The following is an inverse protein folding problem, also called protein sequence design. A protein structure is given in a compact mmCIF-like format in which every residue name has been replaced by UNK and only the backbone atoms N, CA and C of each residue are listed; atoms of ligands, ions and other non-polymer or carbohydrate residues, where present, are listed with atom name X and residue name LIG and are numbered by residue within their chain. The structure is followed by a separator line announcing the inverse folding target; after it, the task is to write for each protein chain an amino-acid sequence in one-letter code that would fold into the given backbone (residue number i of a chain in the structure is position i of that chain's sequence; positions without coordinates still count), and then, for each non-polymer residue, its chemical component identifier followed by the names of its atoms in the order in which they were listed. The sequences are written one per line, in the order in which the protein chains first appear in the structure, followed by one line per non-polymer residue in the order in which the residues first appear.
data_IF_243517916264
#
_entry.id   IF_243517916264
#
_cell.length_a   1.000
_cell.length_b   1.000
_cell.length_c   1.000
_cell.angle_alpha   90.00
_cell.angle_beta   90.00
_cell.angle_gamma   90.00
#
_symmetry.space_group_name_H-M   'P 1'
#
loop_
_entity.id
_entity.type
_entity.pdbx_description
1 polymer ?
#
# COMPACT_ATOMS: atom_id res chain seq x y z
N UNK A 1 34.85 -43.19 -13.53
CA UNK A 1 32.88 -43.16 -13.25
C UNK A 1 33.01 -41.85 -12.61
N UNK A 2 32.31 -41.12 -12.70
CA UNK A 2 32.10 -39.78 -12.03
C UNK A 2 31.98 -39.84 -10.75
N UNK A 3 33.38 -38.52 -10.03
CA UNK A 3 34.03 -38.81 -8.85
C UNK A 3 33.48 -38.16 -7.55
N UNK A 4 31.95 -37.43 -8.31
CA UNK A 4 31.59 -36.51 -7.54
C UNK A 4 29.64 -36.53 -6.68
N UNK A 5 29.65 -36.28 -6.05
CA UNK A 5 28.44 -36.57 -5.47
C UNK A 5 27.33 -35.21 -5.69
N UNK A 6 26.24 -34.97 -6.40
CA UNK A 6 25.37 -34.73 -6.57
C UNK A 6 24.76 -34.28 -4.85
N UNK A 7 24.10 -32.86 -4.54
CA UNK A 7 23.88 -32.46 -3.21
C UNK A 7 22.46 -33.66 -3.01
N UNK A 8 21.82 -33.99 -4.08
CA UNK A 8 21.16 -35.05 -3.43
C UNK A 8 21.46 -36.50 -3.38
N UNK A 9 22.56 -37.11 -4.57
CA UNK A 9 22.84 -37.99 -3.49
C UNK A 9 23.61 -37.85 -2.24
N UNK A 10 24.12 -37.20 -2.14
CA UNK A 10 24.97 -36.79 -0.90
C UNK A 10 24.46 -36.37 0.42
N UNK A 11 22.98 -36.08 0.38
CA UNK A 11 21.78 -36.70 1.01
C UNK A 11 21.43 -37.33 1.42
N UNK A 12 20.90 -38.19 0.25
CA UNK A 12 20.57 -39.72 1.19
C UNK A 12 22.03 -40.55 1.42
N UNK A 13 22.79 -40.76 0.74
CA UNK A 13 24.02 -41.09 1.43
C UNK A 13 24.18 -41.18 2.86
N UNK A 14 24.04 -39.53 3.45
CA UNK A 14 24.22 -38.97 4.58
C UNK A 14 23.47 -39.73 5.53
N UNK A 15 22.19 -40.04 5.26
CA UNK A 15 20.72 -40.39 5.75
C UNK A 15 21.34 -42.25 6.02
N UNK A 16 21.69 -42.62 5.00
CA UNK A 16 22.25 -44.30 5.29
C UNK A 16 23.23 -44.12 5.94
N UNK A 17 23.94 -43.13 6.02
CA UNK A 17 25.20 -43.42 7.02
C UNK A 17 24.86 -43.25 8.43
N UNK A 18 23.74 -42.67 8.82
CA UNK A 18 23.18 -42.88 9.82
C UNK A 18 22.93 -43.61 10.66
N UNK A 19 22.10 -45.13 9.76
CA UNK A 19 21.67 -45.92 9.95
C UNK A 19 21.50 -47.03 8.83
N UNK A 20 21.49 -48.07 8.56
CA UNK A 20 20.90 -48.70 7.43
C UNK A 20 18.89 -48.39 7.04
N UNK A 21 18.61 -47.91 6.32
CA UNK A 21 17.16 -48.16 5.97
C UNK A 21 16.94 -48.47 4.78
N UNK A 22 15.48 -48.40 4.82
CA UNK A 22 14.26 -49.00 3.57
C UNK A 22 14.14 -47.19 3.12
N UNK A 23 13.84 -47.72 1.98
CA UNK A 23 13.53 -46.36 0.84
C UNK A 23 12.41 -45.65 1.72
N UNK A 24 10.91 -46.73 2.24
CA UNK A 24 10.03 -45.73 2.58
C UNK A 24 10.52 -45.42 3.73
N UNK A 25 11.40 -45.50 4.54
CA UNK A 25 11.99 -44.97 5.74
C UNK A 25 12.75 -43.57 5.52
N UNK A 26 13.61 -43.58 4.11
CA UNK A 26 14.50 -42.77 3.76
C UNK A 26 13.28 -40.99 3.86
N UNK A 27 12.09 -41.82 2.90
CA UNK A 27 10.98 -41.09 2.65
C UNK A 27 10.28 -40.35 3.83
N UNK A 28 9.89 -41.27 5.03
CA UNK A 28 9.49 -40.56 6.41
C UNK A 28 10.22 -39.89 6.70
N UNK A 29 11.61 -40.16 6.74
CA UNK A 29 12.54 -39.43 7.25
C UNK A 29 13.08 -37.71 6.73
N UNK A 30 12.90 -37.88 5.45
CA UNK A 30 12.90 -36.77 4.61
C UNK A 30 12.09 -35.68 4.66
N UNK A 31 10.60 -36.14 5.39
CA UNK A 31 9.34 -35.39 5.19
C UNK A 31 9.51 -34.94 6.96
N UNK A 32 9.25 -35.95 7.93
CA UNK A 32 9.84 -35.25 9.26
C UNK A 32 11.06 -34.23 9.79
N UNK A 33 12.38 -34.29 9.19
CA UNK A 33 13.16 -33.33 8.97
C UNK A 33 13.18 -32.58 8.10
N UNK A 34 11.61 -32.06 7.77
CA UNK A 34 11.88 -31.29 6.24
C UNK A 34 13.11 -31.04 5.48
N UNK A 35 13.50 -32.11 5.07
CA UNK A 35 15.21 -32.29 4.21
C UNK A 35 14.67 -31.09 3.03
N UNK A 36 13.44 -31.38 2.14
CA UNK A 36 13.32 -30.49 0.75
C UNK A 36 12.98 -29.04 0.96
N UNK A 37 12.76 -28.39 2.36
CA UNK A 37 12.92 -27.50 2.95
C UNK A 37 14.48 -26.54 2.06
N UNK A 38 15.58 -27.37 2.37
CA UNK A 38 16.85 -27.10 1.93
C UNK A 38 17.79 -27.78 1.08
N UNK A 39 16.99 -28.71 0.72
CA UNK A 39 17.45 -29.38 -0.64
C UNK A 39 16.67 -29.33 -1.94
N UNK A 40 17.20 -29.51 -3.05
CA UNK A 40 16.72 -30.21 -4.46
C UNK A 40 16.14 -31.42 -4.46
N UNK A 41 15.63 -32.39 -3.45
CA UNK A 41 14.93 -33.51 -3.23
C UNK A 41 13.84 -33.01 -3.75
N UNK A 42 13.48 -34.19 -5.00
CA UNK A 42 12.47 -34.08 -5.57
C UNK A 42 11.53 -35.64 -4.73
N UNK A 43 9.89 -35.48 -5.06
CA UNK A 43 9.20 -36.52 -4.23
C UNK A 43 9.54 -37.42 -4.79
N UNK A 44 9.16 -38.28 -6.13
CA UNK A 44 9.59 -39.49 -6.78
C UNK A 44 11.22 -39.82 -7.01
N UNK A 45 12.25 -39.12 -6.28
CA UNK A 45 13.67 -39.43 -6.64
C UNK A 45 14.27 -40.03 -6.17
N UNK A 46 13.82 -40.67 -4.71
CA UNK A 46 14.42 -41.64 -3.99
C UNK A 46 14.97 -42.90 -4.41
N UNK A 47 13.86 -43.76 -4.92
CA UNK A 47 14.28 -44.96 -5.49
C UNK A 47 15.47 -45.30 -6.49
N UNK A 48 15.52 -43.51 -7.38
CA UNK A 48 16.08 -43.54 -8.58
C UNK A 48 17.41 -42.89 -8.51
N UNK A 49 17.74 -42.25 -7.26
CA UNK A 49 19.12 -41.86 -6.34
C UNK A 49 19.99 -43.52 -5.47
N UNK A 50 18.50 -44.21 -5.26
CA UNK A 50 19.08 -45.67 -4.58
C UNK A 50 19.72 -46.46 -5.69
N UNK A 51 19.13 -46.74 -6.66
CA UNK A 51 19.52 -47.21 -7.65
C UNK A 51 20.38 -46.95 -8.36
N UNK A 52 21.01 -45.41 -8.38
CA UNK A 52 22.18 -44.77 -9.18
C UNK A 52 23.45 -45.35 -8.02
N UNK A 53 23.35 -44.91 -6.82
CA UNK A 53 24.03 -45.44 -5.49
C UNK A 53 24.59 -46.39 -5.81
N UNK A 54 23.46 -47.40 -5.79
CA UNK A 54 24.06 -48.94 -5.55
C UNK A 54 24.68 -49.38 -7.50
N UNK A 55 24.39 -49.10 -8.31
CA UNK A 55 24.80 -48.87 -9.46
C UNK A 55 26.38 -48.79 -9.43
N UNK A 56 26.56 -47.56 -9.00
CA UNK A 56 28.16 -46.91 -8.74
C UNK A 56 28.62 -47.62 -7.26
N UNK A 57 27.79 -48.48 -6.49
CA UNK A 57 28.77 -49.59 -5.57
C UNK A 57 28.97 -49.07 -4.08
N UNK A 58 28.22 -47.45 -4.05
CA UNK A 58 28.50 -46.60 -3.14
C UNK A 58 27.59 -46.72 -1.54
N UNK A 59 26.20 -48.00 -2.70
CA UNK A 59 25.44 -48.79 -1.34
C UNK A 59 25.21 -49.79 -2.04
N UNK A 60 24.55 -50.88 -0.89
CA UNK A 60 24.36 -51.82 -0.67
C UNK A 60 23.08 -52.25 -0.65
N UNK A 61 22.29 -53.27 -1.02
CA UNK A 61 20.89 -53.52 -1.19
C UNK A 61 21.03 -55.29 -0.02
N UNK A 62 20.37 -55.79 0.76
CA UNK A 62 20.00 -56.71 1.86
C UNK A 62 18.67 -56.74 1.70
N UNK A 63 18.53 -58.12 1.16
CA UNK A 63 16.94 -58.59 0.98
C UNK A 63 16.43 -59.18 2.28
N UNK A 64 14.96 -58.82 2.76
CA UNK A 64 14.27 -59.85 3.51
C UNK A 64 13.91 -61.45 2.93
N UNK A 65 13.44 -61.94 4.32
CA UNK A 65 12.96 -63.05 3.56
C UNK A 65 11.28 -62.62 3.31
N UNK A 66 10.98 -63.71 2.34
CA UNK A 66 9.50 -63.32 1.91
C UNK A 66 8.38 -63.50 3.45
N UNK A 67 7.66 -62.04 3.41
CA UNK A 67 6.26 -63.18 4.64
C UNK A 67 5.34 -61.98 4.00
N UNK A 68 5.48 -60.82 2.93
CA UNK A 68 3.97 -60.04 2.61
C UNK A 68 4.38 -59.70 1.03
N UNK A 69 3.14 -59.08 0.60
CA UNK A 69 2.27 -58.51 -0.86
C UNK A 69 3.14 -57.34 -1.29
N UNK A 70 4.80 -57.18 -1.11
CA UNK A 70 5.04 -55.78 -1.18
C UNK A 70 6.20 -56.59 -2.37
N UNK A 71 6.51 -55.45 -3.32
CA UNK A 71 7.76 -55.55 -4.31
C UNK A 71 8.94 -55.55 -3.79
N UNK A 72 9.71 -56.15 -4.17
CA UNK A 72 10.89 -56.58 -3.67
C UNK A 72 11.86 -55.66 -3.27
N UNK A 73 12.12 -54.38 -3.97
CA UNK A 73 13.04 -53.12 -4.25
C UNK A 73 12.37 -52.47 -3.05
N UNK A 74 11.13 -52.54 -2.15
CA UNK A 74 10.57 -51.59 -1.27
C UNK A 74 10.88 -52.25 -0.21
N UNK A 75 11.29 -53.58 -0.08
CA UNK A 75 11.97 -54.22 1.45
C UNK A 75 12.85 -54.59 1.05
N UNK A 76 13.92 -54.24 0.54
CA UNK A 76 15.31 -53.93 0.95
C UNK A 76 16.21 -52.91 1.77
N UNK A 77 16.98 -53.39 2.54
CA UNK A 77 17.73 -52.43 3.31
C UNK A 77 18.84 -52.06 2.83
N UNK A 78 18.59 -50.67 3.02
CA UNK A 78 20.30 -50.37 2.08
C UNK A 78 21.80 -49.78 2.95
N UNK A 79 22.58 -50.49 2.62
CA UNK A 79 23.54 -49.66 3.41
C UNK A 79 24.83 -49.18 2.92
N UNK A 80 25.43 -48.20 3.84
CA UNK A 80 26.72 -47.60 2.66
C UNK A 80 27.69 -48.72 2.93
N UNK A 81 28.43 -48.51 1.37
CA UNK A 81 29.89 -49.51 1.55
C UNK A 81 30.63 -48.68 2.12
N UNK A 82 32.23 -48.88 1.93
CA UNK A 82 33.22 -48.29 2.26
C UNK A 82 33.81 -47.35 1.17
N UNK A 83 33.68 -47.97 -0.01
CA UNK A 83 33.61 -46.32 -0.67
C UNK A 83 32.33 -45.40 -0.45
N UNK A 84 31.32 -45.66 -0.71
CA UNK A 84 30.50 -45.21 0.31
C UNK A 84 30.61 -43.93 0.93
N UNK A 85 31.01 -44.18 1.82
CA UNK A 85 31.81 -43.52 3.47
C UNK A 85 32.67 -42.72 3.07
N UNK A 86 33.70 -43.32 2.31
CA UNK A 86 35.02 -42.32 1.61
C UNK A 86 34.82 -41.20 1.12
N UNK A 87 33.78 -41.41 -0.10
CA UNK A 87 33.13 -40.34 -1.22
C UNK A 87 32.15 -39.62 -0.49
N UNK A 88 31.66 -39.71 0.56
CA UNK A 88 30.46 -39.15 1.26
C UNK A 88 31.31 -38.34 2.11
N UNK A 89 32.18 -38.83 2.69
CA UNK A 89 33.26 -37.32 3.83
C UNK A 89 33.87 -36.59 3.09
N UNK A 90 34.68 -37.19 1.51
CA UNK A 90 35.13 -36.51 1.04
C UNK A 90 34.17 -35.11 0.48
N UNK A 91 33.18 -35.10 0.02
CA UNK A 91 32.13 -34.29 -0.41
C UNK A 91 31.03 -33.81 0.86
N UNK A 92 31.29 -34.22 1.81
CA UNK A 92 30.40 -33.27 2.69
C UNK A 92 31.92 -32.13 3.12
N UNK A 93 33.16 -32.47 3.08
CA UNK A 93 34.46 -31.61 3.45
C UNK A 93 34.40 -30.44 2.31
N UNK A 94 33.59 -30.83 1.14
CA UNK A 94 33.61 -29.78 0.08
C UNK A 94 32.36 -28.48 0.30
N UNK A 95 31.02 -29.29 0.50
CA UNK A 95 30.36 -28.87 0.30
C UNK A 95 30.57 -27.59 2.34
N UNK A 96 31.47 -27.87 2.95
CA UNK A 96 31.38 -27.00 3.82
C UNK A 96 32.72 -25.60 3.79
N UNK A 97 33.49 -26.43 2.72
CA UNK A 97 34.18 -25.29 2.49
C UNK A 97 34.18 -24.33 0.68
N UNK A 98 33.28 -24.97 0.11
CA UNK A 98 33.49 -24.33 -1.35
C UNK A 98 31.87 -23.34 -1.56
N UNK A 99 32.86 -21.79 -1.37
CA UNK A 99 31.27 -20.59 -1.43
C UNK A 99 30.33 -21.15 -2.65
N UNK A 100 29.25 -21.10 -2.16
CA UNK A 100 27.71 -21.33 -3.77
C UNK A 100 27.53 -19.78 -3.56
N UNK A 101 27.72 -19.52 -4.26
CA UNK A 101 26.68 -17.78 -4.23
C UNK A 101 24.76 -18.19 -4.30
N UNK A 102 23.92 -17.63 -3.15
CA UNK A 102 22.52 -17.62 -4.07
C UNK A 102 21.86 -16.61 -4.58
N UNK A 103 21.55 -17.37 -5.90
CA UNK A 103 20.82 -16.39 -7.05
C UNK A 103 18.95 -16.58 -6.92
N UNK A 104 19.04 -15.35 -6.06
CA UNK A 104 17.88 -14.79 -6.03
C UNK A 104 16.90 -14.75 -7.14
N UNK A 105 15.51 -15.32 -7.68
CA UNK A 105 15.11 -15.00 -8.83
C UNK A 105 14.27 -13.60 -9.00
N UNK A 106 14.40 -12.72 -7.46
CA UNK A 106 13.59 -11.76 -7.29
C UNK A 106 14.15 -10.73 -7.57
N UNK A 107 15.75 -10.45 -8.01
CA UNK A 107 16.47 -9.56 -8.27
C UNK A 107 16.16 -9.15 -9.75
N UNK A 108 16.31 -10.46 -10.52
CA UNK A 108 15.90 -10.26 -11.88
C UNK A 108 14.53 -10.06 -12.45
N UNK A 109 13.78 -10.38 -11.72
CA UNK A 109 12.04 -9.02 -10.92
C UNK A 109 12.34 -7.96 -11.00
N UNK A 110 13.24 -7.62 -10.34
CA UNK A 110 13.82 -5.86 -10.07
C UNK A 110 13.92 -5.28 -11.33
N UNK A 111 15.06 -5.90 -11.53
CA UNK A 111 16.27 -5.48 -13.27
C UNK A 111 14.85 -5.20 -14.37
N UNK A 112 13.93 -6.36 -14.19
CA UNK A 112 13.00 -5.72 -15.36
C UNK A 112 11.67 -5.17 -14.96
N UNK A 113 11.67 -4.59 -14.12
CA UNK A 113 10.48 -4.05 -13.05
C UNK A 113 10.25 -2.64 -13.59
N UNK A 114 11.25 -2.02 -14.58
CA UNK A 114 10.88 -0.61 -15.68
C UNK A 114 9.64 -0.86 -16.57
N UNK A 115 9.39 -2.55 -17.02
CA UNK A 115 8.72 -2.90 -17.80
C UNK A 115 7.24 -2.82 -17.01
N UNK A 116 6.93 -3.04 -15.98
CA UNK A 116 5.88 -3.40 -15.45
C UNK A 116 5.06 -1.96 -14.65
N UNK A 117 3.39 -2.31 -15.05
CA UNK A 117 2.31 -1.22 -14.22
C UNK A 117 3.26 -1.07 -12.53
N UNK A 118 3.33 -0.17 -11.93
CA UNK A 118 4.33 0.10 -10.45
C UNK A 118 3.05 -0.94 -9.56
N UNK A 119 2.12 -0.62 -9.64
CA UNK A 119 0.97 -1.56 -9.00
C UNK A 119 1.42 -3.08 -9.34
N UNK A 120 1.86 -3.35 -10.21
CA UNK A 120 1.96 -4.88 -10.22
C UNK A 120 3.23 -5.34 -9.74
N UNK A 121 4.38 -4.52 -9.73
CA UNK A 121 5.16 -4.89 -9.13
C UNK A 121 5.47 -4.80 -7.31
N UNK A 122 4.41 -3.63 -6.71
CA UNK A 122 4.03 -3.25 -5.60
C UNK A 122 2.96 -4.23 -4.51
N UNK A 123 2.59 -5.22 -5.80
CA UNK A 123 1.26 -6.31 -5.32
C UNK A 123 1.95 -7.42 -5.58
N UNK A 124 2.74 -7.90 -6.85
CA UNK A 124 4.19 -9.14 -6.68
C UNK A 124 4.89 -8.89 -5.35
N UNK A 125 5.58 -8.07 -5.16
CA UNK A 125 6.55 -8.08 -3.96
C UNK A 125 5.63 -8.01 -2.32
N UNK A 126 4.29 -7.76 -2.46
CA UNK A 126 3.68 -7.73 -1.47
C UNK A 126 3.12 -9.18 -1.10
N UNK A 127 2.44 -10.32 -2.30
CA UNK A 127 2.76 -11.09 -1.98
C UNK A 127 3.65 -12.20 -1.75
N UNK A 128 4.58 -11.95 -2.24
CA UNK A 128 6.47 -12.66 -2.19
C UNK A 128 6.32 -12.41 -0.28
N UNK A 129 6.19 -11.11 -0.10
CA UNK A 129 6.44 -10.75 1.68
C UNK A 129 5.69 -11.96 2.12
N UNK A 130 3.92 -11.99 2.22
CA UNK A 130 3.53 -12.83 2.67
C UNK A 130 4.33 -14.38 2.72
N UNK A 131 4.11 -14.82 1.70
CA UNK A 131 5.03 -15.92 1.26
C UNK A 131 6.24 -16.47 1.77
N UNK A 132 7.24 -15.73 1.85
CA UNK A 132 8.51 -15.76 2.99
C UNK A 132 7.83 -15.93 4.71
N UNK A 133 7.14 -14.92 5.20
CA UNK A 133 6.24 -15.12 6.26
C UNK A 133 6.02 -16.21 6.42
N UNK A 134 5.38 -16.56 5.92
CA UNK A 134 4.36 -17.84 6.11
C UNK A 134 5.80 -18.93 6.01
N UNK A 135 6.45 -19.31 4.86
CA UNK A 135 8.10 -20.58 5.10
C UNK A 135 8.73 -20.30 6.13
N UNK A 136 8.59 -18.84 6.92
CA UNK A 136 9.99 -18.51 8.13
C UNK A 136 8.87 -19.08 9.22
N UNK A 137 7.69 -19.19 9.23
CA UNK A 137 6.31 -19.86 10.62
C UNK A 137 6.54 -21.50 10.25
N UNK A 138 6.53 -21.87 9.34
CA UNK A 138 6.88 -23.40 8.93
C UNK A 138 7.82 -24.02 9.35
N UNK A 139 9.05 -22.94 9.20
CA UNK A 139 10.94 -23.86 9.09
C UNK A 139 10.62 -23.78 11.18
N UNK A 140 10.08 -22.68 11.44
CA UNK A 140 10.53 -22.07 12.95
C UNK A 140 9.55 -23.53 13.50
N UNK A 141 8.36 -23.44 13.26
CA UNK A 141 7.35 -24.91 13.82
C UNK A 141 8.18 -26.28 13.49
N UNK A 142 8.72 -26.39 12.51
CA UNK A 142 9.65 -27.73 12.26
C UNK A 142 10.50 -27.87 13.34
N UNK A 143 10.94 -26.53 13.25
CA UNK A 143 12.45 -26.81 14.36
C UNK A 143 11.61 -27.09 15.80
N UNK A 144 10.59 -26.24 16.40
CA UNK A 144 10.09 -26.75 17.86
C UNK A 144 9.17 -28.19 17.67
N UNK A 145 8.95 -29.15 16.69
CA UNK A 145 8.32 -29.96 16.76
C UNK A 145 9.65 -31.00 16.99
N UNK A 146 10.98 -30.79 16.53
CA UNK A 146 11.84 -32.20 16.30
C UNK A 146 13.13 -31.57 17.32
N UNK A 147 12.57 -30.16 18.12
CA UNK A 147 13.65 -30.53 19.72
C UNK A 147 13.55 -31.39 20.86
N UNK A 148 14.50 -31.61 21.36
CA UNK A 148 15.92 -31.10 21.32
C UNK A 148 17.16 -31.63 20.04
N UNK A 149 17.29 -30.83 19.25
CA UNK A 149 18.36 -31.26 17.74
C UNK A 149 19.63 -31.59 18.17
N UNK A 150 20.32 -32.20 17.32
CA UNK A 150 21.60 -32.44 17.65
C UNK A 150 22.41 -30.81 17.07
N UNK A 151 23.77 -29.96 17.53
CA UNK A 151 24.11 -29.09 17.11
C UNK A 151 24.16 -29.11 15.43
N UNK A 152 24.48 -29.56 14.49
CA UNK A 152 24.69 -30.01 13.59
C UNK A 152 23.23 -29.44 12.76
N UNK A 153 22.31 -30.28 13.35
CA UNK A 153 20.91 -30.02 13.04
C UNK A 153 19.73 -28.94 13.32
N UNK A 154 20.59 -28.24 14.58
CA UNK A 154 20.43 -26.76 14.36
C UNK A 154 20.70 -25.93 13.71
N UNK A 155 21.59 -25.99 13.88
CA UNK A 155 22.63 -24.60 12.63
C UNK A 155 22.00 -24.83 10.99
N UNK A 156 21.27 -25.55 10.57
CA UNK A 156 20.55 -25.83 9.20
C UNK A 156 19.15 -25.10 9.47
N UNK A 157 18.51 -24.82 10.58
CA UNK A 157 17.62 -24.12 10.80
C UNK A 157 17.89 -22.84 11.13
N UNK A 158 18.99 -22.35 11.86
CA UNK A 158 19.50 -21.25 12.20
C UNK A 158 20.01 -20.35 10.78
N UNK A 159 20.55 -21.22 9.49
CA UNK A 159 20.58 -20.33 8.44
C UNK A 159 19.38 -20.49 7.48
N UNK A 160 18.79 -21.62 7.61
CA UNK A 160 16.92 -21.26 6.86
C UNK A 160 16.49 -20.51 7.16
N UNK A 161 16.13 -20.22 8.74
CA UNK A 161 15.51 -18.71 9.29
C UNK A 161 16.34 -17.44 8.92
N UNK A 162 17.63 -17.42 9.29
CA UNK A 162 18.25 -16.28 9.01
C UNK A 162 18.10 -15.90 7.43
N UNK A 163 18.30 -16.55 6.69
CA UNK A 163 17.67 -16.29 5.17
C UNK A 163 16.70 -16.01 4.92
N UNK A 164 15.79 -16.39 5.62
CA UNK A 164 14.89 -16.07 5.06
C UNK A 164 13.80 -14.39 5.96
N UNK A 165 14.34 -14.66 7.15
CA UNK A 165 14.73 -13.53 7.79
C UNK A 165 15.19 -12.06 6.80
N UNK A 166 16.26 -12.00 6.27
CA UNK A 166 17.40 -11.26 5.52
C UNK A 166 16.19 -10.87 4.69
N UNK A 167 15.72 -12.01 3.45
CA UNK A 167 15.05 -12.21 2.36
C UNK A 167 13.70 -11.39 2.77
N UNK A 168 13.10 -11.78 3.65
CA UNK A 168 11.77 -10.79 4.15
C UNK A 168 12.17 -9.11 4.60
N UNK A 169 12.82 -8.78 5.41
CA UNK A 169 13.33 -7.77 5.41
C UNK A 169 13.68 -6.57 4.52
N UNK A 170 14.56 -7.72 3.11
CA UNK A 170 14.98 -6.77 2.38
C UNK A 170 13.30 -6.38 1.13
N UNK A 171 12.82 -7.51 1.52
CA UNK A 171 11.36 -7.39 0.51
C UNK A 171 10.65 -6.22 1.48
N UNK A 172 10.39 -6.36 2.73
CA UNK A 172 9.83 -5.14 3.36
C UNK A 172 9.77 -3.57 2.97
N UNK A 173 11.68 -4.07 3.03
CA UNK A 173 12.24 -2.49 2.77
C UNK A 173 12.25 -1.92 1.48
N UNK A 174 12.10 -2.60 0.54
CA UNK A 174 11.67 -2.41 -0.62
C UNK A 174 10.15 -2.19 -0.95
N UNK A 175 9.39 -2.56 -0.68
CA UNK A 175 8.07 -2.43 -0.30
C UNK A 175 7.85 -0.59 0.14
N UNK A 176 8.53 -0.71 1.31
CA UNK A 176 8.37 0.75 1.92
C UNK A 176 8.93 2.18 1.04
N UNK A 177 10.07 1.55 0.16
CA UNK A 177 10.64 2.83 -0.69
C UNK A 177 9.37 2.89 -1.79
N UNK A 178 9.66 2.17 -2.68
CA UNK A 178 8.42 2.05 -4.09
C UNK A 178 7.16 3.01 -3.45
N UNK A 179 6.63 2.64 -1.96
CA UNK A 179 5.11 3.16 -1.92
C UNK A 179 5.34 4.04 -1.79
N UNK A 180 6.34 4.40 -0.58
CA UNK A 180 6.93 6.35 -0.52
C UNK A 180 6.99 7.06 -1.75
N UNK A 181 7.86 6.73 -2.75
CA UNK A 181 8.00 7.04 -4.27
C UNK A 181 6.55 7.68 -5.13
N UNK A 182 5.88 6.42 -4.72
CA UNK A 182 4.21 6.45 -5.65
C UNK A 182 3.47 7.95 -4.63
N UNK A 183 3.96 7.71 -2.95
CA UNK A 183 3.12 9.29 -2.31
C UNK A 183 3.55 10.35 -2.75
N UNK A 184 5.09 10.61 -3.20
CA UNK A 184 5.76 12.17 -3.61
C UNK A 184 4.89 12.24 -5.01
N UNK A 185 4.50 11.55 -5.89
CA UNK A 185 3.95 11.64 -7.34
C UNK A 185 2.24 11.86 -7.17
N UNK A 186 1.70 11.80 -6.19
CA UNK A 186 0.29 12.63 -5.70
C UNK A 186 0.37 13.63 -5.35
N UNK A 187 -0.37 14.71 -6.42
CA UNK A 187 -0.56 16.35 -6.10
C UNK A 187 -1.44 16.49 -5.00
N UNK A 188 -1.61 16.99 -4.22
CA UNK A 188 -2.18 17.55 -3.17
C UNK A 188 -2.31 19.14 -2.59
N UNK A 189 -4.07 19.67 -3.08
CA UNK A 189 -3.74 21.16 -2.52
C UNK A 189 -3.09 21.91 -1.44
N UNK A 190 -3.53 21.10 -0.34
CA UNK A 190 -3.33 21.34 0.81
C UNK A 190 -1.28 21.25 1.08
N UNK A 191 -0.58 20.81 0.69
CA UNK A 191 0.77 20.45 0.67
C UNK A 191 1.83 21.39 -0.54
N UNK A 192 0.71 21.72 -1.99
CA UNK A 192 0.96 22.57 -3.12
C UNK A 192 0.86 24.10 -2.63
N UNK A 193 -0.05 24.31 -1.70
CA UNK A 193 -0.41 25.80 -1.01
C UNK A 193 -0.44 25.73 0.14
N UNK A 194 0.39 25.35 0.78
CA UNK A 194 0.37 24.98 2.36
C UNK A 194 -0.45 26.54 3.66
N UNK A 195 -0.14 27.45 2.52
CA UNK A 195 -0.35 29.00 3.36
C UNK A 195 -1.90 29.64 3.02
N UNK A 196 -2.05 28.48 2.04
CA UNK A 196 -3.59 28.90 1.55
C UNK A 196 -4.48 27.94 2.66
N UNK A 197 -3.77 26.39 2.94
CA UNK A 197 -5.01 25.92 3.89
C UNK A 197 -4.54 25.49 5.08
N UNK A 198 -3.22 26.54 5.86
CA UNK A 198 -2.64 26.19 7.32
C UNK A 198 -2.64 27.26 8.00
N UNK A 199 -3.56 28.15 7.73
CA UNK A 199 -3.45 29.59 8.50
C UNK A 199 -3.36 29.42 10.20
N UNK A 200 -2.66 30.30 10.84
CA UNK A 200 -2.86 30.48 12.39
C UNK A 200 -4.15 30.67 12.57
N UNK A 201 -4.55 30.06 13.66
CA UNK A 201 -5.93 30.64 14.93
C UNK A 201 -5.82 31.32 15.51
N UNK A 202 -4.51 32.05 15.63
CA UNK A 202 -4.40 32.96 16.78
C UNK A 202 -4.79 34.42 16.12
N UNK A 203 -4.21 34.84 15.02
CA UNK A 203 -4.86 36.30 14.29
C UNK A 203 -5.31 35.97 12.98
N UNK A 204 -5.84 37.14 12.15
CA UNK A 204 -5.77 37.22 10.73
C UNK A 204 -4.44 37.16 9.71
N UNK A 205 -4.24 36.42 8.73
CA UNK A 205 -3.40 36.76 7.81
C UNK A 205 -3.65 37.00 6.61
N UNK A 206 -2.69 38.39 5.35
CA UNK A 206 -2.79 38.27 4.58
C UNK A 206 -2.12 37.77 3.46
N UNK A 207 -2.93 36.97 2.40
CA UNK A 207 -2.85 35.93 1.76
C UNK A 207 -3.56 36.67 -0.25
N UNK A 208 -2.00 36.69 -0.43
CA UNK A 208 -2.49 36.39 -2.14
C UNK A 208 -2.60 34.73 -2.66
N UNK A 209 -3.89 34.91 -3.12
CA UNK A 209 -4.53 33.46 -3.85
C UNK A 209 -4.68 33.82 -5.27
N UNK A 210 -3.78 32.58 -5.83
CA UNK A 210 -3.52 32.69 -7.33
C UNK A 210 -5.09 31.90 -8.24
N UNK A 211 -4.47 31.79 -9.59
CA UNK A 211 -5.58 31.43 -9.97
C UNK A 211 -6.18 30.00 -9.62
N UNK A 212 -7.22 29.64 -9.26
CA UNK A 212 -7.35 27.69 -9.15
C UNK A 212 -8.33 27.51 -9.62
N UNK A 213 -8.62 26.29 -9.88
CA UNK A 213 -9.44 25.80 -10.67
C UNK A 213 -10.11 24.76 -9.73
N UNK A 214 -11.98 24.85 -9.88
CA UNK A 214 -12.95 24.47 -8.84
C UNK A 214 -13.71 23.59 -9.79
N UNK A 215 -14.20 22.51 -9.30
CA UNK A 215 -15.36 21.69 -9.51
C UNK A 215 -16.62 22.96 -8.77
N UNK A 216 -17.63 23.08 -9.39
CA UNK A 216 -18.62 23.80 -8.48
C UNK A 216 -19.75 23.76 -8.70
N UNK A 217 -20.80 24.14 -7.91
CA UNK A 217 -22.35 23.68 -7.56
C UNK A 217 -22.81 25.32 -7.70
N UNK A 218 -23.67 25.71 -7.91
CA UNK A 218 -24.54 26.94 -7.22
C UNK A 218 -25.53 26.26 -6.44
N UNK A 219 -25.86 27.16 -5.93
CA UNK A 219 -27.33 27.23 -5.16
C UNK A 219 -27.59 28.14 -4.03
N UNK A 220 -29.06 28.33 -3.67
CA UNK A 220 -29.83 29.26 -2.68
C UNK A 220 -29.96 28.52 -1.68
N UNK A 221 -30.70 29.35 -0.37
CA UNK A 221 -31.09 28.55 0.86
C UNK A 221 -30.14 27.81 1.83
N UNK A 222 -31.19 27.61 2.75
CA UNK A 222 -30.13 27.09 4.08
C UNK A 222 -29.73 25.82 4.07
N UNK A 223 -28.17 25.60 4.14
CA UNK A 223 -27.52 24.41 3.63
C UNK A 223 -27.57 23.30 4.79
N UNK A 224 -27.94 23.66 5.67
CA UNK A 224 -28.91 22.81 7.54
C UNK A 224 -30.02 22.08 6.58
N UNK A 225 -31.00 22.60 5.61
CA UNK A 225 -31.96 21.96 5.66
C UNK A 225 -32.40 21.69 4.04
N UNK A 226 -31.66 22.42 2.97
CA UNK A 226 -31.69 22.18 1.68
C UNK A 226 -31.43 20.76 1.57
N UNK A 227 -32.50 20.24 0.41
CA UNK A 227 -31.69 19.11 -0.30
C UNK A 227 -30.83 19.39 -1.49
N UNK A 228 -31.01 20.61 -1.92
CA UNK A 228 -30.21 20.70 -3.10
C UNK A 228 -29.14 20.98 -2.96
N UNK A 229 -28.49 21.33 -1.40
CA UNK A 229 -27.10 21.53 -0.92
C UNK A 229 -26.82 20.38 -0.80
N UNK A 230 -26.99 19.03 -0.16
CA UNK A 230 -26.78 17.84 0.14
C UNK A 230 -26.54 17.36 -1.10
N UNK A 231 -27.30 17.44 -2.21
CA UNK A 231 -27.39 16.91 -3.68
C UNK A 231 -26.25 17.40 -4.58
N UNK A 232 -25.89 18.69 -4.02
CA UNK A 232 -24.71 19.47 -4.67
C UNK A 232 -23.56 18.82 -4.06
N UNK A 233 -23.35 18.94 -2.80
CA UNK A 233 -22.25 18.79 -2.19
C UNK A 233 -21.60 16.85 -2.79
N UNK A 234 -22.65 16.08 -2.70
CA UNK A 234 -22.61 14.60 -2.98
C UNK A 234 -22.22 14.44 -4.79
N UNK A 235 -22.90 15.71 -5.60
CA UNK A 235 -22.19 15.25 -7.13
C UNK A 235 -20.54 15.96 -7.10
N UNK A 236 -20.51 16.76 -6.10
CA UNK A 236 -19.11 17.33 -6.32
C UNK A 236 -18.19 16.55 -6.02
N UNK A 237 -18.30 15.31 -4.92
CA UNK A 237 -17.69 14.20 -4.46
C UNK A 237 -17.69 13.05 -5.55
N UNK A 238 -18.58 13.46 -5.62
CA UNK A 238 -19.15 11.59 -6.53
C UNK A 238 -17.76 12.06 -7.91
N UNK A 239 -18.30 13.54 -8.72
CA UNK A 239 -17.35 14.29 -9.82
C UNK A 239 -16.18 13.62 -8.75
N UNK A 240 -15.77 14.60 -8.17
CA UNK A 240 -14.10 14.63 -7.99
C UNK A 240 -13.64 13.19 -7.86
N UNK A 241 -13.95 12.14 -6.93
CA UNK A 241 -13.69 10.75 -7.20
C UNK A 241 -13.68 10.09 -8.10
N UNK A 242 -14.49 10.24 -9.49
CA UNK A 242 -14.62 9.98 -10.63
C UNK A 242 -13.74 10.46 -11.59
N UNK A 243 -12.71 11.88 -11.66
CA UNK A 243 -11.74 12.13 -11.93
C UNK A 243 -10.62 12.36 -12.21
N UNK A 244 -10.57 12.03 -10.22
CA UNK A 244 -9.45 11.45 -9.46
C UNK A 244 -8.87 10.03 -9.81
N UNK A 245 -9.92 9.12 -10.28
CA UNK A 245 -9.33 7.87 -10.97
C UNK A 245 -9.42 7.65 -12.18
N UNK A 246 -10.46 8.71 -12.91
CA UNK A 246 -9.94 8.60 -14.15
C UNK A 246 -8.47 9.14 -14.79
N UNK A 247 -8.30 10.14 -13.92
CA UNK A 247 -6.84 10.93 -14.21
C UNK A 247 -5.32 9.95 -14.27
N UNK A 248 -5.89 9.03 -13.30
CA UNK A 248 -4.92 8.32 -12.80
C UNK A 248 -5.09 7.22 -13.63
N UNK A 249 -6.02 6.70 -14.26
CA UNK A 249 -5.78 5.35 -15.02
C UNK A 249 -5.53 6.41 -16.92
N UNK A 250 -6.24 7.45 -17.00
CA UNK A 250 -5.68 8.07 -18.55
C UNK A 250 -4.46 9.14 -18.45
N UNK A 251 -4.00 9.23 -17.59
CA UNK A 251 -2.96 10.10 -17.27
C UNK A 251 -1.90 9.91 -16.69
N UNK A 252 -1.74 8.60 -16.05
CA UNK A 252 -1.11 8.61 -14.82
C UNK A 252 -0.80 9.31 -13.66
N UNK A 253 -1.17 10.18 -13.73
CA UNK A 253 -1.40 11.27 -12.97
C UNK A 253 -2.46 11.32 -11.76
N UNK A 254 -1.88 11.09 -10.43
CA UNK A 254 -2.83 10.71 -9.34
C UNK A 254 -2.57 12.23 -8.63
N UNK A 255 -3.55 12.70 -7.80
CA UNK A 255 -4.22 13.68 -6.66
C UNK A 255 -5.17 13.43 -5.68
N UNK A 256 -4.84 14.23 -4.40
CA UNK A 256 -5.87 14.20 -3.26
C UNK A 256 -7.08 15.06 -3.74
N UNK A 257 -7.98 14.11 -3.43
CA UNK A 257 -9.70 15.31 -3.37
C UNK A 257 -9.43 16.09 -1.94
N UNK A 258 -9.54 17.71 -2.63
CA UNK A 258 -9.82 18.44 -1.79
C UNK A 258 -10.76 18.34 -0.71
N UNK A 259 -10.65 19.89 0.42
CA UNK A 259 -11.50 20.18 1.14
C UNK A 259 -13.08 20.90 0.40
N UNK A 260 -14.07 20.21 1.17
CA UNK A 260 -15.42 21.36 0.23
C UNK A 260 -15.00 22.57 0.90
N UNK A 261 -15.09 23.31 -0.32
CA UNK A 261 -14.79 24.77 -0.38
C UNK A 261 -16.77 25.50 -0.52
N UNK A 262 -16.54 26.77 0.09
CA UNK A 262 -17.97 27.09 -0.07
C UNK A 262 -17.82 29.04 -0.20
N UNK A 263 -18.34 29.35 -1.12
CA UNK A 263 -18.62 31.11 -1.67
C UNK A 263 -20.29 31.32 -0.99
N UNK A 264 -20.01 32.28 -0.27
CA UNK A 264 -21.20 32.66 0.60
C UNK A 264 -21.17 33.89 0.26
N UNK A 265 -22.63 34.59 -0.22
CA UNK A 265 -23.24 35.61 -0.80
C UNK A 265 -24.50 35.79 -0.32
N UNK A 266 -24.95 37.49 -0.14
CA UNK A 266 -26.65 37.60 0.45
C UNK A 266 -26.70 38.87 -0.67
N UNK A 267 -27.84 39.14 -0.81
CA UNK A 267 -28.22 40.51 -1.59
C UNK A 267 -28.11 41.92 -0.27
N UNK A 268 -28.76 41.53 0.69
CA UNK A 268 -28.61 42.28 2.02
C UNK A 268 -27.11 42.04 3.24
N UNK A 269 -26.15 42.63 3.10
CA UNK A 269 -25.09 42.80 4.09
C UNK A 269 -25.86 42.19 5.55
N UNK A 270 -27.20 42.79 5.84
CA UNK A 270 -27.62 42.36 7.20
C UNK A 270 -28.19 40.75 7.49
N UNK A 271 -28.25 40.25 6.53
CA UNK A 271 -29.04 38.97 6.60
C UNK A 271 -27.56 38.03 7.10
N UNK A 272 -26.23 38.40 7.52
CA UNK A 272 -25.58 37.51 7.97
C UNK A 272 -25.55 38.16 9.55
N UNK A 273 -26.00 39.03 9.59
CA UNK A 273 -25.99 39.56 11.04
C UNK A 273 -27.42 38.98 11.77
N UNK A 274 -28.36 39.04 10.48
CA UNK A 274 -29.95 38.46 11.54
C UNK A 274 -29.81 36.75 10.98
N UNK A 275 -28.70 36.19 10.37
CA UNK A 275 -28.44 34.84 10.19
C UNK A 275 -29.95 34.23 9.46
N UNK A 276 -30.69 35.33 8.59
CA UNK A 276 -31.34 34.77 8.03
C UNK A 276 -30.75 33.58 6.49
N UNK A 277 -30.61 32.31 7.03
CA UNK A 277 -29.76 31.73 6.18
C UNK A 277 -30.64 31.27 4.85
N UNK A 278 -32.08 31.44 4.95
CA UNK A 278 -32.55 31.47 3.64
C UNK A 278 -32.31 31.68 2.24
N UNK A 279 -31.93 33.62 2.87
CA UNK A 279 -31.69 34.57 1.79
C UNK A 279 -30.44 34.35 1.22
N UNK A 280 -29.72 33.08 1.80
CA UNK A 280 -27.95 32.99 1.18
C UNK A 280 -28.18 32.55 -0.01
N UNK A 281 -27.31 32.75 -0.89
CA UNK A 281 -26.65 32.22 -2.19
C UNK A 281 -24.99 31.57 -2.09
N UNK A 282 -24.94 30.33 -2.21
CA UNK A 282 -23.72 29.87 -2.17
C UNK A 282 -23.35 28.75 -3.55
N UNK A 283 -21.90 29.16 -3.58
CA UNK A 283 -21.19 28.40 -4.62
C UNK A 283 -20.59 27.08 -3.64
N UNK A 284 -20.70 25.87 -4.08
CA UNK A 284 -19.91 24.88 -3.46
C UNK A 284 -19.29 24.27 -3.93
N UNK A 285 -17.49 24.25 -4.02
CA UNK A 285 -16.54 23.96 -4.79
C UNK A 285 -15.63 22.79 -4.53
N UNK A 286 -14.44 22.10 -5.17
CA UNK A 286 -13.93 21.70 -4.73
C UNK A 286 -12.53 21.99 -5.33
N UNK A 287 -12.05 21.99 -5.55
CA UNK A 287 -10.30 22.36 -6.24
C UNK A 287 -9.77 21.07 -6.90
N UNK A 288 -9.65 21.41 -7.95
CA UNK A 288 -9.04 20.62 -8.87
C UNK A 288 -7.64 21.17 -9.30
N UNK A 289 -6.57 19.87 -9.94
CA UNK A 289 -5.46 20.71 -10.85
C UNK A 289 -5.60 21.12 -11.46
N UNK A 290 -4.64 21.34 -12.59
CA UNK A 290 -4.31 22.42 -13.57
C UNK A 290 -4.84 21.55 -15.04
N UNK A 291 -4.34 20.12 -14.85
CA UNK A 291 -4.34 19.41 -15.70
C UNK A 291 -5.84 19.17 -15.63
N UNK A 292 -6.59 19.10 -14.83
CA UNK A 292 -8.09 18.98 -15.15
C UNK A 292 -8.69 20.10 -16.28
N UNK A 293 -9.30 19.36 -17.18
CA UNK A 293 -10.26 20.20 -18.20
C UNK A 293 -11.39 19.38 -18.48
N UNK A 294 -12.57 20.60 -18.70
CA UNK A 294 -13.90 20.74 -18.92
C UNK A 294 -14.33 19.18 -19.39
N UNK A 295 -13.56 19.40 -20.57
CA UNK A 295 -13.76 17.52 -20.95
C UNK A 295 -13.82 16.64 -20.29
N UNK A 296 -12.77 16.48 -19.76
CA UNK A 296 -12.59 15.25 -18.83
C UNK A 296 -13.51 15.39 -17.23
N UNK A 297 -14.27 16.95 -17.03
CA UNK A 297 -15.26 16.81 -15.96
C UNK A 297 -16.76 16.82 -16.81
N UNK A 298 -16.81 16.90 -18.18
CA UNK A 298 -18.15 16.40 -18.72
C UNK A 298 -18.10 14.76 -18.79
N UNK A 299 -17.09 13.95 -19.43
CA UNK A 299 -16.76 12.71 -19.01
C UNK A 299 -17.19 11.95 -17.58
N UNK A 300 -16.31 12.71 -16.78
CA UNK A 300 -16.76 12.31 -15.42
C UNK A 300 -18.24 12.37 -14.48
N UNK A 301 -18.61 13.50 -15.29
CA UNK A 301 -20.19 13.96 -14.62
C UNK A 301 -21.04 12.68 -15.57
N UNK A 302 -20.88 12.53 -16.66
CA UNK A 302 -21.60 11.31 -17.12
C UNK A 302 -21.44 9.74 -16.77
N UNK A 303 -20.46 9.69 -16.14
CA UNK A 303 -20.09 8.61 -15.67
C UNK A 303 -20.30 8.68 -14.62
N UNK A 304 -20.63 9.40 -13.23
CA UNK A 304 -21.33 9.58 -11.90
C UNK A 304 -22.70 9.24 -12.36
N UNK A 305 -23.26 10.33 -13.59
CA UNK A 305 -24.74 9.60 -13.80
C UNK A 305 -25.07 8.26 -14.30
N UNK A 306 -24.32 8.08 -14.96
CA UNK A 306 -24.46 6.01 -14.35
C UNK A 306 -24.58 5.41 -13.32
N UNK A 307 -23.85 5.77 -12.33
CA UNK A 307 -23.66 5.41 -11.00
C UNK A 307 -24.72 5.36 -10.00
N UNK A 308 -25.25 6.89 -10.17
CA UNK A 308 -26.29 7.15 -9.29
C UNK A 308 -27.00 8.66 -9.86
N UNK A 309 -28.32 8.26 -9.12
CA UNK A 309 -29.11 9.34 -9.44
C UNK A 309 -29.31 10.36 -8.49
N UNK A 310 -28.67 11.34 -9.05
CA UNK A 310 -28.48 12.79 -8.73
C UNK A 310 -28.38 14.05 -9.46
N UNK A 311 -29.86 14.45 -8.90
CA UNK A 311 -29.92 15.87 -9.81
C UNK A 311 -29.27 16.92 -9.73
N UNK A 312 -28.31 17.25 -9.27
CA UNK A 312 -27.08 18.67 -9.06
C UNK A 312 -26.24 18.47 -9.76
N UNK A 313 -25.62 16.51 -10.62
CA UNK A 313 -24.59 16.25 -11.13
C UNK A 313 -25.15 17.36 -12.39
N UNK A 314 -26.13 17.71 -13.15
CA UNK A 314 -26.05 18.32 -13.92
C UNK A 314 -25.68 19.67 -14.21
N UNK A 315 -25.57 20.22 -13.01
CA UNK A 315 -24.99 21.99 -12.65
C UNK A 315 -23.71 21.93 -12.50
N UNK A 316 -22.74 20.04 -11.99
CA UNK A 316 -21.60 20.53 -11.84
C UNK A 316 -20.69 20.83 -13.06
N UNK A 317 -20.09 21.93 -12.70
CA UNK A 317 -18.72 22.43 -13.99
C UNK A 317 -17.47 22.93 -13.42
N UNK A 318 -16.86 22.94 -14.59
CA UNK A 318 -15.08 23.70 -14.42
C UNK A 318 -15.02 24.94 -14.12
N UNK A 319 -14.90 25.66 -12.87
CA UNK A 319 -14.34 27.15 -13.16
C UNK A 319 -13.12 27.63 -12.52
N UNK A 320 -12.41 28.12 -13.22
CA UNK A 320 -11.01 29.32 -12.41
C UNK A 320 -11.75 30.61 -11.93
N UNK A 321 -11.05 30.50 -10.91
CA UNK A 321 -11.22 31.45 -9.45
C UNK A 321 -10.09 32.11 -9.03
N UNK A 322 -10.07 33.68 -9.60
CA UNK A 322 -8.95 34.52 -8.78
C UNK A 322 -9.56 35.08 -7.85
N UNK A 323 -8.65 34.72 -6.81
CA UNK A 323 -9.65 36.03 -5.36
C UNK A 323 -8.11 36.64 -5.12
N UNK A 324 -7.29 37.30 -5.35
CA UNK A 324 -6.21 37.24 -5.71
C UNK A 324 -6.05 37.91 -4.18
N UNK A 325 -5.92 39.06 -3.81
CA UNK A 325 -5.22 39.31 -2.15
C UNK A 325 -6.93 39.45 -1.01
N UNK A 326 -6.54 38.26 -0.32
CA UNK A 326 -7.58 37.66 0.72
C UNK A 326 -6.92 38.10 2.23
N UNK A 327 -7.79 38.18 2.89
CA UNK A 327 -7.54 38.03 4.61
C UNK A 327 -8.55 36.88 5.20
N UNK A 328 -7.54 35.76 5.61
CA UNK A 328 -8.23 34.89 6.08
C UNK A 328 -7.41 34.61 7.98
N UNK A 329 -8.12 33.33 8.46
CA UNK A 329 -7.73 32.72 9.90
C UNK A 329 -8.37 31.56 9.83
N UNK A 330 -7.92 30.70 10.61
CA UNK A 330 -8.36 29.34 10.99
C UNK A 330 -9.13 29.74 12.25
N UNK A 331 -10.60 29.45 11.72
CA UNK A 331 -11.60 29.15 12.77
C UNK A 331 -11.95 27.44 13.33
N UNK A 332 -12.10 27.46 14.99
CA UNK A 332 -12.02 25.98 15.72
C UNK A 332 -13.08 26.47 16.71
N UNK A 333 -14.32 25.57 16.31
CA UNK A 333 -15.46 25.63 16.52
C UNK A 333 -16.89 25.34 15.78
N UNK A 334 -17.72 25.15 16.18
CA UNK A 334 -19.18 24.71 15.23
C UNK A 334 -18.90 26.57 14.37
N UNK A 335 -19.80 25.89 12.86
CA UNK A 335 -19.91 26.99 12.23
C UNK A 335 -20.91 28.06 12.18
N UNK A 336 -21.57 27.83 13.38
CA UNK A 336 -22.82 28.36 14.03
C UNK A 336 -21.49 29.37 15.32
N UNK A 337 -20.79 29.36 15.75
CA UNK A 337 -19.94 30.56 16.53
C UNK A 337 -18.77 30.82 15.99
N UNK A 338 -19.13 31.44 14.42
CA UNK A 338 -18.20 31.98 13.76
C UNK A 338 -18.88 33.32 13.31
N UNK A 339 -19.33 33.53 14.05
CA UNK A 339 -19.60 35.04 14.09
C UNK A 339 -19.23 36.54 14.82
N UNK A 340 -18.30 36.16 16.03
CA UNK A 340 -17.58 37.12 16.63
C UNK A 340 -16.06 37.12 15.88
N UNK A 341 -15.81 35.95 14.78
CA UNK A 341 -14.61 36.00 14.03
C UNK A 341 -15.01 37.05 13.08
N UNK A 342 -15.96 36.95 12.31
CA UNK A 342 -16.56 37.79 11.30
C UNK A 342 -16.35 39.08 11.65
N UNK A 343 -17.15 39.54 12.86
CA UNK A 343 -17.13 40.49 13.18
C UNK A 343 -16.06 41.15 13.54
N UNK A 344 -15.15 40.58 14.38
CA UNK A 344 -13.57 41.22 14.50
C UNK A 344 -13.04 41.47 12.94
N UNK A 345 -13.42 40.62 12.08
CA UNK A 345 -12.95 41.07 10.86
C UNK A 345 -13.42 42.28 10.25
N UNK A 346 -14.54 42.04 10.24
CA UNK A 346 -14.78 43.41 9.16
C UNK A 346 -15.05 44.61 9.98
N UNK A 347 -15.28 44.29 10.92
CA UNK A 347 -15.11 45.65 11.98
C UNK A 347 -14.60 46.41 12.85
N UNK A 348 -12.85 45.45 12.49
CA UNK A 348 -11.63 46.11 13.27
C UNK A 348 -10.73 46.27 12.19
N UNK A 349 -10.50 44.93 11.78
CA UNK A 349 -9.37 44.04 11.44
C UNK A 349 -9.11 44.87 9.79
N UNK A 350 -10.08 44.85 9.16
CA UNK A 350 -10.12 45.44 7.88
C UNK A 350 -10.21 47.05 7.85
N UNK A 351 -10.89 48.24 8.51
CA UNK A 351 -10.73 49.31 8.93
C UNK A 351 -9.32 49.57 9.37
N UNK A 352 -8.91 49.06 10.47
CA UNK A 352 -7.49 49.17 10.97
C UNK A 352 -6.18 49.04 9.78
N UNK A 353 -6.65 48.00 9.13
CA UNK A 353 -5.19 47.60 7.72
C UNK A 353 -5.63 48.47 6.18
N UNK A 354 -6.57 49.70 6.49
CA UNK A 354 -7.65 50.35 4.85
C UNK A 354 -7.88 49.66 4.25
N UNK A 355 -8.38 48.77 4.68
CA UNK A 355 -9.25 47.19 3.58
C UNK A 355 -10.41 47.39 3.69
N UNK A 356 -11.45 47.10 2.93
CA UNK A 356 -12.68 46.95 2.32
C UNK A 356 -12.79 45.15 1.97
N UNK A 357 -14.00 44.57 1.32
CA UNK A 357 -14.77 43.87 1.17
C UNK A 357 -14.15 43.80 -0.51
N UNK A 358 -13.90 43.02 -1.27
CA UNK A 358 -13.80 42.64 -2.32
C UNK A 358 -14.26 41.37 -2.93
N UNK A 359 -15.73 40.55 -2.91
CA UNK A 359 -16.25 39.73 -3.01
C UNK A 359 -16.90 38.75 -1.92
N UNK A 360 -17.45 37.20 -2.33
CA UNK A 360 -17.60 36.80 -1.78
C UNK A 360 -17.19 36.07 -0.60
N UNK A 361 -17.88 35.81 0.83
CA UNK A 361 -16.79 35.11 1.60
C UNK A 361 -16.67 33.47 1.42
N UNK A 362 -15.63 33.19 1.80
CA UNK A 362 -15.24 32.02 1.34
C UNK A 362 -14.36 30.94 2.85
N UNK A 363 -15.38 29.80 2.81
CA UNK A 363 -15.01 29.03 3.56
C UNK A 363 -14.67 27.43 3.25
N UNK A 364 -13.47 27.26 4.02
CA UNK A 364 -13.04 25.70 3.44
C UNK A 364 -12.91 24.69 4.75
N UNK A 365 -13.72 23.90 4.69
CA UNK A 365 -13.76 22.76 5.51
C UNK A 365 -12.83 21.49 5.51
N UNK A 366 -12.14 21.45 6.51
CA UNK A 366 -10.75 20.92 6.91
C UNK A 366 -11.17 19.97 7.89
N UNK A 367 -12.23 19.71 8.61
CA UNK A 367 -13.27 18.93 9.00
C UNK A 367 -14.37 18.52 8.89
N UNK A 368 -14.64 16.92 8.33
CA UNK A 368 -15.80 16.40 8.41
C UNK A 368 -16.96 16.43 9.32
N UNK A 369 -17.73 16.93 9.58
CA UNK A 369 -18.99 17.32 10.13
C UNK A 369 -19.57 16.04 10.69
N UNK A 370 -19.84 15.53 9.97
CA UNK A 370 -20.38 14.26 10.45
C UNK A 370 -19.46 12.96 11.28
N UNK A 371 -18.38 13.49 11.29
CA UNK A 371 -17.01 12.51 12.23
C UNK A 371 -16.36 13.62 12.98
N UNK A 372 -16.32 14.71 13.27
CA UNK A 372 -15.69 15.34 14.33
C UNK A 372 -17.11 15.96 14.75
N UNK A 373 -16.39 16.60 16.64
CA UNK A 373 -17.10 16.83 17.35
C UNK A 373 -17.03 18.44 17.36
N UNK A 374 -18.42 19.29 16.87
CA UNK A 374 -18.69 20.43 17.09
C UNK A 374 -17.53 21.40 17.23
N UNK A 375 -17.02 21.22 18.72
CA UNK A 375 -16.24 21.90 18.86
C UNK A 375 -14.85 21.72 18.56
N UNK A 376 -13.92 20.55 17.67
CA UNK A 376 -13.22 20.68 16.98
C UNK A 376 -12.83 20.98 15.42
N UNK A 377 -14.53 21.29 14.99
CA UNK A 377 -14.24 21.41 13.49
C UNK A 377 -13.51 22.41 12.92
N UNK A 378 -12.87 22.42 11.87
CA UNK A 378 -11.61 23.09 11.23
C UNK A 378 -12.31 23.74 9.91
N UNK A 379 -12.47 25.48 10.10
CA UNK A 379 -12.86 25.76 9.07
C UNK A 379 -11.91 27.03 8.73
N UNK A 380 -11.30 27.21 7.74
CA UNK A 380 -10.82 28.66 7.28
C UNK A 380 -11.91 29.75 6.95
N UNK A 381 -12.08 30.61 7.31
CA UNK A 381 -12.79 31.26 7.06
C UNK A 381 -11.46 32.81 6.07
N UNK A 382 -12.00 33.30 5.15
CA UNK A 382 -11.18 34.10 3.79
C UNK A 382 -12.41 35.01 3.55
N UNK A 383 -11.65 36.66 3.51
CA UNK A 383 -12.21 37.00 3.22
C UNK A 383 -11.46 38.13 1.83
N UNK A 384 -11.87 37.77 0.62
CA UNK A 384 -11.20 39.19 -0.66
C UNK A 384 -11.41 40.25 -0.16
N UNK A 385 -10.49 41.27 -0.31
CA UNK A 385 -10.40 42.67 -0.53
C UNK A 385 -9.57 43.02 -1.22
N UNK A 386 -9.43 44.99 -0.82
CA UNK A 386 -9.09 45.12 -2.01
C UNK A 386 -8.73 46.41 -0.93
N UNK A 387 -7.88 47.71 -1.33
CA UNK A 387 -7.95 48.97 -0.58
C UNK A 387 -9.08 49.71 -0.73
N UNK A 388 -9.14 50.38 0.76
CA UNK A 388 -10.60 50.84 0.58
C UNK A 388 -10.50 52.46 0.62
#
# INVERSE_FOLDING_TARGET
MESTLTDAELTVLGLLLEQPRHGYELERVIEERGVRAWTALGFSSIYYLLDKLAARGLIEATAMPAAEKRSAKSRATYQVTAAGRDLCTAATRDALTTLTPVRSRVLIGMANSPGLPEGDVVAGLTRRLGALRDQLAEVQAARVRQEPLPAAASAIFDYSEAMLRADAGWTSATLGTLTKETAVDKYDIKKAHRELYAPPASDFVVVDVPELRYLAVDGHGDPNTSAAYADAVEALFTTAYTLKFAAKKSLGRDFVVGPLEGLWRADDPQTFVTRDKQAWAWTMMISQPDWITEDMVRTAVAEAGRKKDNPALAAVRLISLAEGRCVQILHIGSYDDEAPTLDRLHHRYLPDHGLTFNGDHHEIYLSDVRRTEPAKLKTILRQPVMDA
#
